data_IF_202170606959
#
_entry.id   IF_202170606959
#
_cell.length_a   1.000
_cell.length_b   1.000
_cell.length_c   1.000
_cell.angle_alpha   90.00
_cell.angle_beta   90.00
_cell.angle_gamma   90.00
#
_symmetry.space_group_name_H-M   'P 1'
#
loop_
_entity.id
_entity.type
_entity.pdbx_description
1 polymer ?
#
# COMPACT_ATOMS: atom_id res chain seq x y z
N UNK A 1 29.95 8.27 33.11
CA UNK A 1 28.86 9.27 32.60
C UNK A 1 29.08 9.97 31.88
N UNK A 2 28.96 9.37 30.65
CA UNK A 2 28.95 10.54 29.49
C UNK A 2 27.89 9.83 28.44
N UNK A 3 26.63 10.57 28.34
CA UNK A 3 25.36 10.40 27.54
C UNK A 3 25.19 10.99 26.16
N UNK A 4 26.05 10.50 25.45
CA UNK A 4 26.10 11.50 24.24
C UNK A 4 27.24 10.61 23.10
N UNK A 5 26.68 9.27 22.49
CA UNK A 5 27.30 9.05 21.44
C UNK A 5 26.55 7.68 20.78
N UNK A 6 25.46 7.78 20.29
CA UNK A 6 24.79 7.20 19.64
C UNK A 6 23.67 7.40 18.64
N UNK A 7 24.26 8.22 17.42
CA UNK A 7 23.89 8.72 16.45
C UNK A 7 23.96 7.57 15.22
N UNK A 8 24.27 6.40 15.27
CA UNK A 8 23.68 4.86 14.07
C UNK A 8 22.19 4.72 14.03
N UNK A 9 21.48 5.12 13.93
CA UNK A 9 20.54 5.16 13.84
C UNK A 9 21.05 4.19 12.28
N UNK A 10 20.48 2.44 12.49
CA UNK A 10 20.48 1.87 11.48
C UNK A 10 19.66 1.90 9.95
N UNK A 11 20.01 1.92 9.23
CA UNK A 11 18.74 1.89 8.20
C UNK A 11 18.86 0.99 8.09
N UNK A 12 17.64 0.16 8.45
CA UNK A 12 17.01 -1.51 8.40
C UNK A 12 16.31 -1.45 10.01
N UNK A 13 16.37 -0.51 11.31
CA UNK A 13 15.44 -0.41 12.27
C UNK A 13 14.13 -1.29 11.88
N UNK A 14 14.10 -2.61 12.26
CA UNK A 14 12.86 -3.29 11.57
C UNK A 14 11.63 -3.24 10.59
N UNK A 15 11.97 -3.23 9.88
CA UNK A 15 10.65 -3.28 9.01
C UNK A 15 9.51 -4.27 9.74
N UNK A 16 8.50 -3.96 10.06
CA UNK A 16 7.13 -4.79 10.36
C UNK A 16 7.45 -6.48 9.53
N UNK A 17 7.73 -7.46 10.40
CA UNK A 17 7.96 -9.05 9.37
C UNK A 17 6.59 -8.31 8.42
N UNK A 18 6.44 -9.11 7.28
CA UNK A 18 5.59 -8.99 6.26
C UNK A 18 4.40 -9.64 6.63
N UNK A 19 3.62 -8.24 7.05
CA UNK A 19 2.32 -8.44 8.15
C UNK A 19 1.22 -9.31 7.25
N UNK A 20 1.13 -10.51 7.04
CA UNK A 20 -0.24 -11.36 6.47
C UNK A 20 -0.98 -11.12 7.39
N UNK A 21 -1.86 -10.23 7.39
CA UNK A 21 -3.38 -9.57 7.33
C UNK A 21 -4.01 -10.01 6.92
N UNK A 22 -5.26 -10.64 7.06
CA UNK A 22 -7.01 -10.92 6.66
C UNK A 22 -7.06 -9.71 5.63
N UNK A 23 -7.49 -9.64 4.37
CA UNK A 23 -8.24 -8.43 4.11
C UNK A 23 -9.78 -8.92 3.78
N UNK A 24 -10.47 -8.64 3.96
CA UNK A 24 -12.20 -8.17 3.85
C UNK A 24 -11.73 -6.44 2.99
N UNK A 25 -13.02 -6.07 2.65
CA UNK A 25 -12.75 -4.83 1.59
C UNK A 25 -12.97 -4.17 2.84
N UNK A 26 -13.50 -3.89 4.06
CA UNK A 26 -13.47 -3.06 4.91
C UNK A 26 -12.29 -2.76 5.76
N UNK A 27 -11.87 -4.09 5.64
CA UNK A 27 -10.14 -3.81 6.42
C UNK A 27 -9.47 -2.87 4.95
N UNK A 28 -9.36 -3.55 3.77
CA UNK A 28 -8.31 -2.68 3.28
C UNK A 28 -8.71 -0.96 2.78
N UNK A 29 -10.43 -0.88 3.06
CA UNK A 29 -10.66 0.68 3.19
C UNK A 29 -10.27 1.17 3.89
N UNK A 30 -9.63 0.30 5.08
CA UNK A 30 -9.12 0.80 6.52
C UNK A 30 -7.78 1.26 6.37
N UNK A 31 -6.98 0.69 5.77
CA UNK A 31 -6.02 0.67 5.16
C UNK A 31 -4.87 1.59 4.51
N UNK A 32 -6.38 1.99 3.67
CA UNK A 32 -5.80 2.68 2.46
C UNK A 32 -6.33 4.50 2.79
N UNK A 33 -7.08 4.14 3.71
CA UNK A 33 -7.22 5.66 4.66
C UNK A 33 -5.85 5.89 5.56
N UNK A 34 -5.57 4.93 6.30
CA UNK A 34 -4.33 4.82 7.11
C UNK A 34 -3.22 5.33 6.27
N UNK A 35 -3.03 4.83 4.72
CA UNK A 35 -2.17 5.07 4.21
C UNK A 35 -1.96 6.85 3.91
N UNK A 36 -3.27 7.41 3.88
CA UNK A 36 -3.47 8.69 3.09
C UNK A 36 -3.09 9.59 4.16
N UNK A 37 -3.65 8.62 5.81
CA UNK A 37 -3.38 10.01 6.64
C UNK A 37 -1.89 9.98 7.21
N UNK A 38 -1.20 8.91 7.06
CA UNK A 38 -0.18 8.55 7.98
C UNK A 38 1.01 8.96 6.79
N UNK A 39 1.02 9.09 5.43
CA UNK A 39 1.60 9.44 4.54
C UNK A 39 2.69 8.43 4.22
N UNK A 40 1.95 7.04 3.61
CA UNK A 40 2.76 6.04 3.80
C UNK A 40 3.29 6.68 1.88
N UNK A 41 4.50 5.99 2.51
CA UNK A 41 5.61 5.68 0.95
C UNK A 41 6.20 4.14 0.68
N UNK A 42 5.47 3.49 0.13
CA UNK A 42 5.61 2.08 0.21
C UNK A 42 4.72 1.59 -1.10
N UNK A 43 5.23 0.23 -1.47
CA UNK A 43 4.20 -0.60 -2.66
C UNK A 43 3.43 -1.45 -1.56
N UNK A 44 2.60 -2.30 -1.95
CA UNK A 44 1.49 -3.19 -1.19
C UNK A 44 1.29 -3.67 -2.08
N UNK A 45 1.66 -4.92 -2.22
CA UNK A 45 0.58 -6.08 -2.88
C UNK A 45 -0.77 -6.80 -2.54
N UNK A 46 -1.24 -6.82 -2.48
CA UNK A 46 -2.66 -7.61 -1.99
C UNK A 46 -2.69 -9.16 -3.12
N UNK A 47 -2.84 -10.27 -2.53
CA UNK A 47 -3.43 -10.99 -2.89
C UNK A 47 -4.43 -11.94 -2.70
N UNK A 48 -5.19 -12.32 -3.71
CA UNK A 48 -6.98 -13.29 -3.54
C UNK A 48 -6.57 -13.93 -4.27
N UNK A 49 -6.91 -15.58 -3.91
CA UNK A 49 -6.78 -16.29 -4.58
C UNK A 49 -5.67 -15.98 -5.69
N UNK A 50 -6.14 -16.68 -7.12
CA UNK A 50 -4.83 -16.67 -7.58
C UNK A 50 -4.63 -15.04 -8.27
N UNK A 51 -5.29 -14.40 -8.05
CA UNK A 51 -5.01 -12.61 -8.38
C UNK A 51 -4.03 -11.76 -7.51
N UNK A 52 -3.11 -11.15 -8.28
CA UNK A 52 -2.68 -9.85 -7.34
C UNK A 52 -3.03 -8.33 -7.96
N UNK A 53 -3.28 -7.65 -6.87
CA UNK A 53 -2.80 -5.95 -7.13
C UNK A 53 -2.01 -5.78 -6.05
N UNK A 54 -1.27 -4.43 -7.08
CA UNK A 54 -0.44 -3.97 -6.73
C UNK A 54 -0.48 -2.26 -6.59
N UNK A 55 -0.32 -1.80 -5.70
CA UNK A 55 -0.50 -0.42 -4.95
C UNK A 55 0.31 0.18 -4.41
N UNK A 56 0.96 1.24 -5.40
CA UNK A 56 2.17 2.41 -5.09
C UNK A 56 1.86 3.49 -4.10
N UNK A 57 2.71 3.91 -2.96
CA UNK A 57 2.24 4.85 -2.47
C UNK A 57 3.73 5.35 -2.32
N UNK A 58 3.26 6.86 -2.42
CA UNK A 58 4.14 8.51 -2.54
C UNK A 58 2.99 9.43 -1.74
N UNK A 59 4.11 9.35 -0.14
CA UNK A 59 3.69 10.94 0.86
C UNK A 59 2.41 10.11 1.32
N UNK A 60 1.40 9.23 0.78
CA UNK A 60 0.17 9.29 1.16
C UNK A 60 -0.54 9.23 0.29
N UNK A 61 -0.12 9.55 -1.04
CA UNK A 61 -0.60 9.78 -2.61
C UNK A 61 -0.82 8.33 -2.83
N UNK A 62 -1.78 7.62 -3.22
CA UNK A 62 -2.11 6.54 -4.34
C UNK A 62 -1.79 6.53 -5.63
N UNK A 63 -0.31 6.43 -5.88
CA UNK A 63 0.45 6.77 -7.61
C UNK A 63 0.09 5.98 -8.64
N UNK A 64 0.32 4.90 -8.09
CA UNK A 64 -0.40 3.96 -9.12
C UNK A 64 -1.11 2.50 -8.45
N UNK A 65 -2.28 2.18 -9.42
CA UNK A 65 -2.85 0.67 -8.72
C UNK A 65 -2.41 0.10 -10.29
N UNK A 66 -2.44 -1.43 -10.33
CA UNK A 66 -2.22 -2.48 -11.30
C UNK A 66 -3.20 -3.66 -10.69
N UNK A 67 -3.74 -4.41 -11.11
CA UNK A 67 -4.46 -5.29 -11.26
C UNK A 67 -4.92 -6.63 -12.43
N UNK A 68 -4.01 -7.34 -12.84
CA UNK A 68 -4.55 -8.40 -13.62
C UNK A 68 -5.04 -7.73 -14.89
N UNK A 69 -4.08 -6.83 -15.74
CA UNK A 69 -4.10 -5.86 -17.04
C UNK A 69 -4.70 -5.08 -16.28
N UNK A 70 -5.47 -4.58 -15.51
CA UNK A 70 -6.30 -3.05 -15.26
C UNK A 70 -5.06 -2.20 -14.18
N UNK A 71 -5.27 -1.15 -14.69
CA UNK A 71 -4.69 -0.07 -13.83
C UNK A 71 -5.38 0.62 -13.39
N UNK A 72 -5.02 2.05 -12.62
CA UNK A 72 -5.40 3.23 -12.02
C UNK A 72 -6.93 2.59 -10.92
N UNK A 73 -7.60 3.58 -11.00
CA UNK A 73 -8.87 3.51 -10.09
C UNK A 73 -9.82 1.83 -10.53
N UNK A 74 -9.57 1.60 -11.98
CA UNK A 74 -10.21 0.12 -12.31
C UNK A 74 -9.73 -0.90 -11.51
N UNK A 75 -8.60 -1.01 -11.42
CA UNK A 75 -7.51 -1.77 -10.93
C UNK A 75 -7.57 -1.89 -9.11
N UNK A 76 -7.81 -0.98 -8.25
CA UNK A 76 -8.40 -0.72 -7.13
C UNK A 76 -9.73 -1.37 -6.73
N UNK A 77 -10.83 -0.30 -7.83
CA UNK A 77 -12.05 -1.08 -7.79
C UNK A 77 -12.03 -2.54 -7.64
N UNK A 78 -11.56 -3.24 -8.32
CA UNK A 78 -11.43 -4.97 -8.68
C UNK A 78 -11.10 -5.40 -7.27
N UNK A 79 -9.99 -4.80 -7.11
CA UNK A 79 -9.47 -5.74 -5.85
C UNK A 79 -10.24 -5.34 -4.40
N UNK A 80 -11.20 -4.17 -4.46
CA UNK A 80 -12.43 -3.90 -3.02
C UNK A 80 -13.14 -4.58 -3.34
N UNK A 81 -13.49 -5.45 -4.41
CA UNK A 81 -14.47 -6.26 -4.63
C UNK A 81 -14.39 -7.88 -4.03
N UNK A 82 -12.54 -7.94 -3.57
CA UNK A 82 -12.70 -9.35 -3.56
C UNK A 82 -12.66 -9.64 -1.85
N UNK A 83 -13.63 -10.85 -1.62
CA UNK A 83 -14.20 -11.53 -0.33
C UNK A 83 -13.10 -11.62 0.62
N UNK A 84 -11.84 -12.10 0.24
CA UNK A 84 -11.21 -12.24 1.25
C UNK A 84 -9.31 -11.42 0.65
N UNK A 85 -8.58 -12.04 1.34
CA UNK A 85 -7.29 -11.99 0.55
C UNK A 85 -6.26 -11.42 1.78
N UNK A 86 -5.45 -11.13 1.20
CA UNK A 86 -3.93 -10.86 2.19
C UNK A 86 -3.00 -9.40 1.84
N UNK A 87 -2.47 -9.31 2.50
CA UNK A 87 -1.50 -8.10 1.94
C UNK A 87 0.15 -8.15 2.54
N UNK A 88 0.89 -8.00 1.59
CA UNK A 88 2.58 -7.73 1.92
C UNK A 88 3.02 -6.21 1.36
N UNK A 89 3.75 -5.71 2.16
CA UNK A 89 4.44 -3.94 1.86
C UNK A 89 6.03 -4.98 1.56
N UNK A 90 6.10 -4.05 -0.18
CA UNK A 90 7.32 -4.60 -1.16
C UNK A 90 8.14 -3.28 -1.09
N UNK A 91 9.19 -3.11 0.29
CA UNK A 91 10.16 -2.04 0.10
C UNK A 91 11.29 -2.01 -0.56
N UNK A 92 10.68 -3.01 -1.84
CA UNK A 92 12.05 -3.31 -3.12
C UNK A 92 11.76 -3.52 -4.17
N UNK A 93 9.99 -2.75 -4.37
CA UNK A 93 9.55 -2.81 -5.47
C UNK A 93 10.35 -1.45 -6.35
N UNK A 94 10.01 -1.81 -7.33
CA UNK A 94 10.64 -0.24 -8.16
C UNK A 94 8.99 0.87 -8.57
N UNK A 95 9.66 1.71 -8.61
CA UNK A 95 7.88 2.75 -8.69
C UNK A 95 7.70 2.79 -10.18
N UNK A 96 6.41 2.35 -10.46
CA UNK A 96 6.09 2.45 -12.00
C UNK A 96 6.44 3.97 -12.45
N UNK A 97 6.32 4.11 -13.64
CA UNK A 97 6.42 5.54 -14.47
C UNK A 97 5.86 6.33 -14.48
N UNK A 98 4.88 5.61 -14.24
CA UNK A 98 3.17 6.38 -14.87
C UNK A 98 2.19 6.26 -13.81
N UNK A 99 1.88 7.79 -13.25
CA UNK A 99 0.74 8.17 -12.19
C UNK A 99 -0.79 7.44 -12.95
N UNK A 100 -1.23 6.57 -12.47
CA UNK A 100 -2.53 6.15 -12.79
C UNK A 100 -3.77 6.50 -11.70
N UNK A 101 -3.48 7.01 -10.98
CA UNK A 101 -4.69 7.32 -10.06
C UNK A 101 -4.17 9.13 -9.28
N UNK A 102 -5.45 9.94 -10.28
CA UNK A 102 -5.13 11.52 -9.88
C UNK A 102 -6.18 12.07 -8.61
N UNK A 103 -7.09 11.15 -7.77
CA UNK A 103 -7.77 11.69 -7.19
C UNK A 103 -7.25 10.63 -5.50
N UNK A 104 -7.26 12.19 -4.82
CA UNK A 104 -7.32 11.20 -3.40
C UNK A 104 -7.94 10.23 -3.05
N UNK A 105 -7.48 9.29 -2.11
CA UNK A 105 -7.94 8.01 -1.95
C UNK A 105 -9.72 7.98 -1.34
N UNK A 106 -10.02 9.34 -0.40
CA UNK A 106 -11.06 9.06 0.27
C UNK A 106 -12.06 9.27 -0.70
N UNK A 107 -11.61 10.62 -2.02
CA UNK A 107 -12.44 10.97 -2.99
C UNK A 107 -13.03 9.29 -3.76
N UNK A 108 -12.16 8.85 -4.13
CA UNK A 108 -12.20 6.94 -4.97
C UNK A 108 -13.11 6.50 -3.16
N UNK A 109 -12.60 6.29 -2.20
CA UNK A 109 -13.40 5.32 -1.78
C UNK A 109 -15.05 5.94 -1.05
N UNK A 110 -15.42 6.72 -1.54
CA UNK A 110 -16.85 7.65 -1.12
C UNK A 110 -17.56 7.98 -2.82
N UNK A 111 -16.97 7.00 -3.73
CA UNK A 111 -17.76 6.77 -4.98
C UNK A 111 -18.35 5.40 -4.83
#
# INVERSE_FOLDING_TARGET
>A
MSPWLDWKRKPGERRPAPTVGSLDSESLRKLLLSAQVNRWTDALRLTGGERTCSLYFLFGHLFHAASDGLTGESALQDCLTWPDGSFTFDGKAQLPREETIERPIDQILAA
#
